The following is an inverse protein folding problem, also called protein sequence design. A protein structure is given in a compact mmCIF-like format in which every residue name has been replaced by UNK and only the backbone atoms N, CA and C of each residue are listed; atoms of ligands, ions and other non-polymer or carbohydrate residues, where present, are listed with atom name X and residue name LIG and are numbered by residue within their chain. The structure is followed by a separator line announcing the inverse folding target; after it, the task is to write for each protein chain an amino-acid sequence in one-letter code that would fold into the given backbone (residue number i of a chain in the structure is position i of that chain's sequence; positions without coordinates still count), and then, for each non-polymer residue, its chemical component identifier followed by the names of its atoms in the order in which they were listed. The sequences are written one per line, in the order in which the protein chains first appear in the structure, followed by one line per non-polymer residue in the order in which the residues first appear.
data_IF_980275529500
#
_entry.id   IF_980275529500
#
_cell.length_a   1.000
_cell.length_b   1.000
_cell.length_c   1.000
_cell.angle_alpha   90.00
_cell.angle_beta   90.00
_cell.angle_gamma   90.00
#
_symmetry.space_group_name_H-M   'P 1'
#
loop_
_entity.id
_entity.type
_entity.pdbx_description
1 polymer ?
#
# COMPACT_ATOMS: atom_id res chain seq x y z
N UNK A 1 -0.26 15.04 6.24
CA UNK A 1 0.70 16.21 6.38
C UNK A 1 0.78 16.36 7.94
N UNK A 2 -0.28 16.55 8.76
CA UNK A 2 -0.03 17.10 10.06
C UNK A 2 0.26 15.51 11.07
N UNK A 3 -0.22 14.56 10.48
CA UNK A 3 -0.35 13.59 11.54
C UNK A 3 1.27 12.98 10.47
N UNK A 4 1.68 13.23 9.71
CA UNK A 4 3.21 12.73 9.09
C UNK A 4 4.10 12.61 10.10
N UNK A 5 4.82 11.55 10.83
CA UNK A 5 6.10 11.41 11.76
C UNK A 5 7.22 12.42 10.89
N UNK A 6 8.00 12.27 12.04
CA UNK A 6 9.20 12.82 11.57
C UNK A 6 10.08 12.33 11.15
N UNK A 7 10.25 10.61 11.22
CA UNK A 7 10.93 9.48 11.33
C UNK A 7 11.37 9.73 9.50
N UNK A 8 12.67 9.24 9.05
CA UNK A 8 13.16 8.73 8.02
C UNK A 8 12.27 7.79 6.77
N UNK A 9 11.23 6.96 7.94
CA UNK A 9 10.64 6.28 7.10
C UNK A 9 9.43 6.60 6.40
N UNK A 10 8.94 7.58 7.00
CA UNK A 10 8.14 8.51 6.31
C UNK A 10 8.56 9.12 4.75
N UNK A 11 9.63 9.45 4.81
CA UNK A 11 10.46 9.98 3.60
C UNK A 11 10.20 9.10 2.62
N UNK A 12 10.96 7.68 2.72
CA UNK A 12 10.85 6.75 1.97
C UNK A 12 9.22 6.13 1.79
N UNK A 13 8.87 6.25 2.33
CA UNK A 13 7.20 5.92 1.85
C UNK A 13 6.53 6.78 1.15
N UNK A 14 6.52 8.05 1.54
CA UNK A 14 6.13 9.24 0.61
C UNK A 14 7.23 8.95 -0.73
N UNK A 15 8.20 9.00 -1.11
CA UNK A 15 9.04 8.89 -2.09
C UNK A 15 8.41 7.12 -2.93
N UNK A 16 8.32 6.27 -2.12
CA UNK A 16 7.92 5.29 -2.77
C UNK A 16 6.50 4.90 -2.96
N UNK A 17 5.68 5.59 -2.29
CA UNK A 17 3.68 5.94 -3.05
C UNK A 17 4.40 6.44 -4.39
N UNK A 18 5.00 7.71 -4.48
CA UNK A 18 5.06 8.28 -5.77
C UNK A 18 5.55 7.35 -7.36
N UNK A 19 6.40 6.65 -6.55
CA UNK A 19 7.06 5.96 -7.74
C UNK A 19 6.73 4.65 -7.84
N UNK A 20 5.97 3.90 -7.09
CA UNK A 20 4.65 2.87 -7.18
C UNK A 20 3.25 3.33 -7.94
N UNK A 21 2.96 4.23 -7.79
CA UNK A 21 1.85 5.24 -8.84
C UNK A 21 2.20 5.24 -10.10
N UNK A 22 3.56 5.34 -10.63
CA UNK A 22 3.96 5.60 -11.70
C UNK A 22 4.08 4.14 -12.21
N UNK A 23 4.46 3.50 -11.33
CA UNK A 23 5.07 2.08 -11.81
C UNK A 23 3.57 1.53 -11.76
N UNK A 24 2.42 1.98 -11.48
CA UNK A 24 1.38 1.44 -11.84
C UNK A 24 0.84 1.31 -13.11
N UNK A 25 0.47 -0.05 -13.93
CA UNK A 25 -0.15 0.52 -15.23
C UNK A 25 -1.61 1.36 -15.18
N UNK A 26 -0.85 2.55 -16.49
CA UNK A 26 -1.83 3.56 -16.98
C UNK A 26 -1.46 4.91 -16.23
N UNK A 27 -0.46 4.42 -15.82
CA UNK A 27 0.70 5.60 -14.72
C UNK A 27 -0.59 6.84 -14.38
N UNK A 28 -1.06 6.28 -13.65
CA UNK A 28 -2.33 7.86 -12.75
C UNK A 28 -1.33 8.61 -12.99
N UNK A 29 -2.18 10.31 -12.85
CA UNK A 29 -1.70 11.37 -12.71
C UNK A 29 -1.24 11.55 -11.11
N UNK A 30 -0.27 12.13 -10.72
CA UNK A 30 0.22 12.58 -9.36
C UNK A 30 -0.08 13.81 -8.90
N UNK A 31 -0.57 14.71 -7.65
CA UNK A 31 -0.45 15.69 -7.25
C UNK A 31 0.42 15.72 -5.98
N UNK A 32 1.15 16.67 -5.54
CA UNK A 32 1.46 16.56 -4.62
C UNK A 32 0.62 17.73 -3.88
N UNK A 33 -0.24 17.20 -2.30
CA UNK A 33 -1.17 18.87 -1.94
C UNK A 33 -0.33 18.60 -0.42
N UNK A 34 0.18 19.85 -0.23
CA UNK A 34 0.77 20.67 0.85
C UNK A 34 -0.24 21.36 1.44
N UNK A 35 -0.24 20.36 3.07
CA UNK A 35 -1.74 21.04 3.43
C UNK A 35 -0.68 21.49 4.83
N UNK A 36 -1.22 22.49 5.57
CA UNK A 36 -1.28 22.75 7.47
C UNK A 36 -1.87 22.71 8.14
N UNK A 37 -1.71 22.60 9.64
CA UNK A 37 -2.36 22.91 10.95
C UNK A 37 -2.95 24.22 10.83
N UNK A 38 -4.06 24.67 11.48
CA UNK A 38 -3.87 25.86 12.35
C UNK A 38 -3.31 26.66 12.95
N UNK A 39 -2.26 26.00 13.50
CA UNK A 39 -0.93 26.87 13.82
C UNK A 39 0.09 27.25 13.15
N UNK A 40 0.03 26.73 11.85
CA UNK A 40 0.31 26.73 10.46
C UNK A 40 1.72 25.59 10.40
N UNK A 41 1.42 24.89 11.14
CA UNK A 41 2.28 23.74 10.93
C UNK A 41 2.58 22.92 9.74
N UNK A 42 2.95 22.33 9.14
CA UNK A 42 3.51 22.01 7.85
C UNK A 42 4.81 21.08 7.33
N UNK A 43 4.43 19.88 6.80
CA UNK A 43 5.31 18.79 6.36
C UNK A 43 6.00 19.31 5.07
N UNK A 44 5.85 20.40 4.42
CA UNK A 44 6.17 21.02 3.33
C UNK A 44 7.86 20.84 2.67
N UNK A 45 8.32 21.41 4.04
CA UNK A 45 9.85 21.27 3.68
C UNK A 45 10.68 19.86 3.67
N UNK A 46 10.10 18.81 3.88
CA UNK A 46 10.26 17.32 3.84
C UNK A 46 9.53 16.94 2.25
N UNK A 47 8.55 17.09 2.08
CA UNK A 47 7.46 16.50 0.85
C UNK A 47 7.93 17.16 0.06
N UNK A 48 8.20 18.53 -0.29
CA UNK A 48 8.79 19.37 -1.49
C UNK A 48 9.67 18.88 -1.53
N UNK A 49 10.63 18.60 -1.60
CA UNK A 49 12.15 18.11 -2.03
C UNK A 49 11.62 16.81 -2.89
N UNK A 50 11.01 15.80 -2.32
CA UNK A 50 10.77 14.38 -3.16
C UNK A 50 9.89 14.84 -4.68
N UNK A 51 8.84 15.98 -4.15
CA UNK A 51 7.82 16.42 -5.54
C UNK A 51 8.48 16.74 -6.41
N UNK A 52 9.33 17.98 -6.41
CA UNK A 52 10.46 18.53 -7.52
C UNK A 52 11.16 17.75 -7.54
N UNK A 53 12.08 16.88 -7.46
CA UNK A 53 12.95 15.49 -7.25
C UNK A 53 12.26 15.19 -8.82
N UNK A 54 11.08 14.33 -8.22
CA UNK A 54 9.96 13.30 -9.05
C UNK A 54 9.01 14.60 -10.14
N UNK A 55 9.35 15.72 -9.94
CA UNK A 55 8.44 16.88 -11.39
C UNK A 55 6.85 16.44 -11.01
N UNK A 56 6.43 16.23 -10.12
CA UNK A 56 4.95 16.47 -10.14
C UNK A 56 4.43 17.63 -9.24
N UNK A 57 3.35 17.89 -9.94
CA UNK A 57 2.55 19.28 -9.85
C UNK A 57 2.61 19.24 -8.06
N UNK A 58 2.85 20.57 -7.92
CA UNK A 58 2.40 20.90 -6.40
C UNK A 58 1.67 22.01 -6.14
N UNK A 59 0.30 21.89 -5.18
CA UNK A 59 -0.61 22.36 -4.63
C UNK A 59 -0.37 22.73 -3.52
N UNK A 60 0.12 23.91 -2.88
CA UNK A 60 0.23 24.11 -1.45
C UNK A 60 -1.17 25.19 -1.05
N UNK A 61 -1.77 24.11 -0.55
CA UNK A 61 -2.98 24.91 0.43
C UNK A 61 -2.40 25.75 1.36
N UNK A 62 -0.84 25.90 2.15
CA UNK A 62 -0.39 26.10 3.49
C UNK A 62 0.23 27.70 2.97
N UNK A 63 0.75 27.61 1.80
CA UNK A 63 0.88 29.17 1.00
C UNK A 63 -0.48 29.97 0.75
N UNK A 64 -1.58 29.36 0.25
CA UNK A 64 -2.15 30.40 -0.21
C UNK A 64 -3.20 30.62 1.36
N UNK A 65 -3.07 29.70 1.82
CA UNK A 65 -4.08 30.60 2.96
C UNK A 65 -3.21 31.85 3.99
N UNK A 66 -1.90 31.24 4.17
CA UNK A 66 -1.24 32.09 4.77
C UNK A 66 -1.10 33.13 4.13
N UNK A 67 -1.09 33.80 2.97
CA UNK A 67 -1.09 35.21 2.17
C UNK A 67 -2.40 35.47 2.63
N UNK A 68 -3.99 35.25 2.37
CA UNK A 68 -4.38 35.63 2.85
C UNK A 68 -4.88 36.21 4.39
N UNK A 69 -4.45 35.33 5.51
CA UNK A 69 -4.43 35.74 7.02
C UNK A 69 -3.00 36.71 6.70
N UNK A 70 -1.67 36.70 6.00
CA UNK A 70 -0.65 37.47 6.02
C UNK A 70 -1.25 38.65 5.61
N UNK A 71 -1.92 39.44 4.60
CA UNK A 71 -2.78 40.40 4.15
C UNK A 71 -4.01 40.52 5.22
N UNK A 72 -4.42 40.03 5.65
CA UNK A 72 -5.48 40.25 6.73
C UNK A 72 -6.94 40.29 6.00
N UNK A 73 -6.96 39.45 5.10
CA UNK A 73 -8.18 39.20 4.35
C UNK A 73 -9.10 38.46 5.38
N UNK A 74 -8.20 37.00 5.63
CA UNK A 74 -8.80 35.91 6.62
C UNK A 74 -8.12 35.74 7.93
N UNK A 75 -8.77 34.31 8.68
CA UNK A 75 -7.87 33.94 9.67
C UNK A 75 -8.09 32.67 9.89
N UNK A 76 -7.23 32.19 10.73
CA UNK A 76 -7.06 30.92 10.83
C UNK A 76 -8.72 29.86 11.19
N UNK A 77 -9.52 31.06 11.72
CA UNK A 77 -10.74 30.27 11.89
C UNK A 77 -11.44 30.06 10.90
N UNK A 78 -11.20 31.34 9.48
CA UNK A 78 -12.10 31.16 9.02
C UNK A 78 -11.74 29.57 7.87
N UNK A 79 -10.68 28.78 8.07
CA UNK A 79 -10.66 27.58 7.48
C UNK A 79 -10.38 26.28 7.97
N UNK A 80 -10.28 26.33 9.54
CA UNK A 80 -10.35 25.30 10.71
C UNK A 80 -11.58 25.51 11.36
N UNK A 81 -11.84 24.16 12.03
CA UNK A 81 -13.31 23.56 12.44
C UNK A 81 -13.06 23.98 13.75
N UNK A 82 -13.85 24.77 14.24
CA UNK A 82 -14.22 25.48 15.77
C UNK A 82 -14.87 24.54 17.06
N UNK A 83 -15.52 23.35 16.00
CA UNK A 83 -16.32 22.71 17.33
C UNK A 83 -16.14 21.46 17.65
N UNK A 84 -16.08 21.31 18.57
CA UNK A 84 -15.58 20.48 20.18
C UNK A 84 -16.72 19.45 19.77
N UNK A 85 -16.97 19.07 18.67
CA UNK A 85 -17.99 17.71 18.60
C UNK A 85 -17.36 16.55 17.18
N UNK A 86 -16.49 17.53 16.38
CA UNK A 86 -15.75 17.12 15.34
C UNK A 86 -14.35 17.33 15.21
N UNK A 87 -13.92 17.58 16.51
CA UNK A 87 -12.21 18.21 16.38
C UNK A 87 -12.13 19.71 16.14
N UNK A 88 -12.86 20.54 16.73
CA UNK A 88 -12.06 21.67 16.97
C UNK A 88 -10.34 21.34 17.49
N UNK A 89 -10.03 20.90 16.69
CA UNK A 89 -8.99 20.60 16.78
C UNK A 89 -6.91 21.10 16.20
N UNK A 90 -7.82 21.85 15.72
CA UNK A 90 -6.38 22.85 14.83
C UNK A 90 -6.08 22.01 13.75
N UNK A 91 -6.68 20.86 13.51
CA UNK A 91 -6.02 19.86 12.23
C UNK A 91 -6.85 20.04 11.26
N UNK A 92 -8.20 19.60 11.52
CA UNK A 92 -8.96 19.33 10.34
C UNK A 92 -9.63 20.57 9.78
N UNK A 93 -9.38 20.53 8.55
CA UNK A 93 -9.84 22.25 7.36
C UNK A 93 -11.63 22.00 7.55
N UNK A 94 -12.29 23.16 7.41
CA UNK A 94 -13.70 23.28 7.47
C UNK A 94 -13.87 23.16 6.28
N UNK A 95 -15.54 23.66 5.66
CA UNK A 95 -15.70 23.77 4.78
C UNK A 95 -15.40 24.09 3.22
N UNK A 96 -15.18 26.20 4.73
CA UNK A 96 -14.25 26.82 3.30
C UNK A 96 -12.90 26.41 3.09
N UNK A 97 -12.39 25.91 4.06
CA UNK A 97 -10.97 24.91 3.51
C UNK A 97 -10.89 24.16 2.27
N UNK A 98 -11.91 23.47 2.49
CA UNK A 98 -11.96 22.15 1.52
C UNK A 98 -12.66 22.87 0.33
N UNK A 99 -13.39 23.81 0.36
CA UNK A 99 -13.58 24.36 -1.15
C UNK A 99 -12.22 24.91 -1.37
N UNK A 100 -11.61 25.80 -1.14
CA UNK A 100 -10.02 26.03 -1.27
C UNK A 100 -9.34 25.23 -1.99
N UNK A 101 -9.18 24.01 -0.76
CA UNK A 101 -8.47 23.12 -1.35
C UNK A 101 -8.72 22.39 -3.17
N UNK A 102 -10.11 22.14 -3.02
CA UNK A 102 -10.79 21.83 -4.48
C UNK A 102 -10.47 22.74 -5.70
N UNK A 103 -10.50 23.96 -5.54
CA UNK A 103 -10.23 24.95 -6.32
C UNK A 103 -8.66 24.98 -6.80
N UNK A 104 -8.03 25.08 -5.79
CA UNK A 104 -6.60 24.81 -5.78
C UNK A 104 -6.18 23.54 -6.88
N UNK A 105 -6.63 22.97 -6.38
CA UNK A 105 -6.40 21.37 -7.12
C UNK A 105 -6.83 21.56 -9.01
N UNK A 106 -8.52 21.83 -9.09
CA UNK A 106 -8.96 21.79 -10.07
C UNK A 106 -8.49 23.13 -11.06
N UNK A 107 -7.41 24.38 -10.80
CA UNK A 107 -7.05 25.31 -11.14
C UNK A 107 -5.38 24.74 -11.66
N UNK A 108 -4.57 23.37 -11.32
CA UNK A 108 -3.47 23.18 -11.64
C UNK A 108 -4.02 22.12 -12.71
N UNK A 109 -5.20 21.32 -12.51
CA UNK A 109 -5.66 20.38 -13.59
C UNK A 109 -5.86 21.32 -14.51
N UNK A 110 -6.49 21.88 -14.54
CA UNK A 110 -7.13 23.32 -15.77
C UNK A 110 -5.88 23.55 -16.73
N UNK A 111 -4.03 23.80 -15.86
CA UNK A 111 -3.39 24.43 -16.20
C UNK A 111 -2.11 23.15 -17.03
N UNK A 112 -2.64 22.24 -16.38
CA UNK A 112 -1.85 20.80 -16.85
C UNK A 112 -2.38 20.69 -18.29
N UNK A 113 -3.65 20.80 -18.76
CA UNK A 113 -4.65 19.50 -19.28
C UNK A 113 -3.75 19.67 -20.49
N UNK A 114 -3.12 21.26 -20.91
CA UNK A 114 -2.20 20.85 -22.41
C UNK A 114 -1.13 20.58 -22.30
N UNK A 115 -0.67 19.38 -21.15
CA UNK A 115 0.39 18.67 -20.89
C UNK A 115 0.90 17.83 -21.54
N UNK A 116 1.94 17.42 -22.52
CA UNK A 116 2.20 15.93 -23.46
C UNK A 116 2.13 15.09 -22.34
N UNK A 117 1.59 13.98 -23.31
CA UNK A 117 1.93 12.70 -22.39
C UNK A 117 3.20 12.42 -22.20
N UNK A 118 3.73 12.43 -20.85
CA UNK A 118 5.20 11.97 -21.08
C UNK A 118 4.94 10.62 -20.28
N UNK A 119 5.98 10.40 -20.56
CA UNK A 119 6.26 8.59 -20.16
C UNK A 119 7.04 8.87 -18.93
N UNK A 120 6.41 8.78 -18.03
CA UNK A 120 6.77 8.62 -16.65
C UNK A 120 7.79 7.72 -15.78
N UNK A 121 7.81 6.24 -16.78
CA UNK A 121 8.61 5.41 -16.11
C UNK A 121 9.91 5.64 -16.78
N UNK A 122 10.15 5.85 -17.96
CA UNK A 122 11.35 6.53 -18.65
C UNK A 122 11.89 7.36 -18.21
N UNK A 123 11.52 8.59 -17.67
CA UNK A 123 11.70 9.63 -17.23
C UNK A 123 12.37 9.42 -15.73
N UNK A 124 11.73 8.01 -14.87
CA UNK A 124 11.11 8.22 -13.40
C UNK A 124 13.12 8.63 -12.93
N UNK A 125 13.09 9.23 -12.13
CA UNK A 125 14.59 9.55 -11.83
C UNK A 125 15.06 8.54 -10.43
N UNK A 126 16.17 8.39 -10.58
CA UNK A 126 17.04 7.55 -9.18
C UNK A 126 15.84 8.16 -7.91
N UNK A 127 16.36 7.44 -7.13
CA UNK A 127 15.44 7.57 -5.84
C UNK A 127 15.99 9.28 -4.38
N UNK A 128 15.29 10.17 -4.24
CA UNK A 128 16.16 10.62 -3.31
C UNK A 128 16.38 10.30 -2.22
N UNK A 129 15.85 9.75 -1.47
CA UNK A 129 15.67 9.02 0.02
C UNK A 129 16.19 7.73 -0.36
N UNK A 130 14.69 7.11 -0.53
CA UNK A 130 14.75 5.46 -1.08
C UNK A 130 13.49 5.12 -1.82
N UNK A 131 13.70 3.98 -2.22
CA UNK A 131 12.36 3.37 -3.12
C UNK A 131 12.52 1.82 -2.49
N UNK A 132 12.59 1.32 -1.35
CA UNK A 132 12.99 -0.10 -0.35
C UNK A 132 11.01 -0.24 -0.25
N UNK A 133 10.10 0.78 -0.27
CA UNK A 133 8.58 0.54 -0.17
C UNK A 133 7.67 0.54 -1.64
N UNK A 134 8.65 0.95 -2.57
CA UNK A 134 7.88 1.05 -3.93
C UNK A 134 6.85 -0.31 -4.19
N UNK A 135 7.47 -1.21 -3.91
CA UNK A 135 7.08 -2.52 -4.41
C UNK A 135 5.87 -2.73 -3.36
N UNK A 136 5.93 -2.48 -2.07
CA UNK A 136 4.91 -2.74 -1.06
C UNK A 136 3.93 -2.84 -1.09
N UNK A 137 3.07 -3.98 -0.55
CA UNK A 137 1.79 -3.62 -0.18
C UNK A 137 1.43 -4.30 1.20
N UNK A 138 0.36 -4.44 1.44
CA UNK A 138 -0.07 -4.49 3.02
C UNK A 138 -0.91 -5.84 2.84
N UNK A 139 -0.76 -6.94 3.92
CA UNK A 139 -1.31 -7.94 4.18
C UNK A 139 -1.81 -7.87 5.35
N UNK A 140 -3.33 -8.73 5.47
CA UNK A 140 -4.08 -7.87 6.70
C UNK A 140 -4.46 -9.55 7.11
N UNK A 141 -5.30 -9.60 7.86
CA UNK A 141 -5.95 -11.23 8.41
C UNK A 141 -6.59 -11.87 7.11
N UNK A 142 -7.34 -10.88 6.16
CA UNK A 142 -8.04 -11.45 5.06
C UNK A 142 -6.81 -12.15 4.03
N UNK A 143 -5.57 -11.41 4.03
CA UNK A 143 -4.94 -11.86 2.40
C UNK A 143 -3.96 -12.77 2.85
N UNK A 144 -3.94 -12.88 4.04
CA UNK A 144 -2.67 -13.95 4.42
C UNK A 144 -3.21 -15.06 5.57
N UNK A 145 -2.72 -16.39 5.77
CA UNK A 145 -2.99 -16.79 6.58
C UNK A 145 -1.63 -17.05 7.65
N UNK A 146 -1.59 -17.23 8.85
CA UNK A 146 -0.43 -17.21 9.44
C UNK A 146 -0.21 -18.75 9.76
N UNK A 147 1.19 -19.42 9.74
CA UNK A 147 1.44 -20.68 9.37
C UNK A 147 1.58 -21.30 10.79
N UNK A 148 1.88 -20.23 12.10
CA UNK A 148 1.84 -20.66 13.35
C UNK A 148 0.87 -19.55 14.16
N UNK A 149 -0.19 -19.64 14.66
CA UNK A 149 -1.05 -18.47 15.04
C UNK A 149 -0.99 -18.25 16.75
N UNK A 150 -0.01 -19.31 17.74
CA UNK A 150 -0.27 -19.31 19.02
C UNK A 150 -1.71 -19.32 19.68
N UNK A 151 -1.34 -17.89 20.33
CA UNK A 151 -2.87 -17.11 20.78
C UNK A 151 -3.24 -16.17 20.25
N UNK A 152 -2.92 -15.69 19.07
CA UNK A 152 -3.06 -14.89 18.47
C UNK A 152 -4.70 -14.63 17.75
N UNK A 153 -5.38 -13.99 17.87
CA UNK A 153 -6.77 -13.63 17.67
C UNK A 153 -6.42 -13.17 15.77
N UNK A 154 -7.13 -13.53 15.15
CA UNK A 154 -7.34 -13.10 14.17
C UNK A 154 -8.27 -11.70 14.15
N UNK A 155 -8.78 -10.52 13.41
CA UNK A 155 -9.56 -9.52 13.47
C UNK A 155 -9.83 -8.57 14.51
N UNK A 156 -8.66 -8.45 15.69
CA UNK A 156 -8.54 -8.31 16.85
C UNK A 156 -8.15 -6.65 17.01
N UNK A 157 -8.05 -6.25 16.49
CA UNK A 157 -7.11 -4.95 16.03
C UNK A 157 -8.64 -3.95 16.13
N UNK A 158 -8.41 -2.76 17.06
CA UNK A 158 -9.68 -1.85 17.42
C UNK A 158 -10.55 -1.54 16.02
N UNK A 159 -8.71 -0.73 15.19
CA UNK A 159 -9.12 0.17 14.08
C UNK A 159 -8.52 -0.73 12.70
N UNK A 160 -9.91 -0.30 11.69
CA UNK A 160 -10.66 -1.03 10.22
C UNK A 160 -9.92 -0.22 9.26
N UNK A 161 -8.85 -0.41 8.78
CA UNK A 161 -8.12 0.26 7.94
C UNK A 161 -8.95 0.17 6.29
N UNK A 162 -9.62 -0.73 5.76
CA UNK A 162 -10.07 -0.92 4.93
C UNK A 162 -9.28 -1.91 4.16
N UNK A 163 -8.77 -3.13 5.23
CA UNK A 163 -7.97 -3.95 4.91
C UNK A 163 -7.87 -5.01 5.44
N UNK A 164 -8.78 -4.89 6.58
CA UNK A 164 -8.94 -6.07 7.60
C UNK A 164 -8.35 -5.38 9.10
N UNK A 165 -8.84 -6.28 9.84
CA UNK A 165 -8.57 -5.93 11.35
C UNK A 165 -7.11 -6.50 12.19
N UNK A 166 -6.57 -7.19 11.07
CA UNK A 166 -5.31 -7.73 11.98
C UNK A 166 -5.35 -8.61 12.80
N UNK A 167 -4.26 -8.89 14.00
CA UNK A 167 -4.18 -9.74 14.80
C UNK A 167 -3.74 -8.84 16.53
N UNK A 168 -4.71 -9.80 17.00
CA UNK A 168 -4.26 -9.29 18.69
C UNK A 168 -3.94 -10.94 19.71
N UNK A 169 -2.90 -10.34 20.27
CA UNK A 169 -2.93 -10.77 21.87
C UNK A 169 -2.47 -10.19 23.10
N UNK A 170 -2.88 -11.01 24.16
CA UNK A 170 -2.59 -10.96 25.12
C UNK A 170 -1.76 -11.30 26.52
N UNK A 171 -1.25 -12.40 25.89
CA UNK A 171 -0.30 -13.95 26.32
C UNK A 171 0.94 -13.54 25.94
N UNK A 172 1.76 -13.78 26.91
CA UNK A 172 3.56 -13.62 26.66
C UNK A 172 3.91 -14.99 26.22
N UNK A 173 4.56 -14.65 25.53
CA UNK A 173 5.65 -15.90 24.50
C UNK A 173 4.03 -16.49 23.51
N UNK A 174 3.07 -15.82 23.29
CA UNK A 174 2.37 -16.64 22.39
C UNK A 174 3.23 -15.82 20.74
N UNK A 175 3.69 -16.89 20.35
CA UNK A 175 3.93 -16.76 18.27
C UNK A 175 3.50 -16.56 17.55
N UNK A 176 3.24 -15.59 16.43
CA UNK A 176 2.33 -16.06 15.25
C UNK A 176 3.79 -15.60 14.25
N UNK A 177 3.35 -16.51 13.02
CA UNK A 177 4.71 -16.89 12.28
C UNK A 177 3.73 -16.39 10.99
N UNK A 178 4.22 -15.94 9.87
CA UNK A 178 4.15 -15.90 8.59
C UNK A 178 4.77 -16.03 7.04
N UNK A 179 4.36 -17.10 6.76
CA UNK A 179 5.44 -17.15 5.20
C UNK A 179 5.31 -16.20 4.32
N UNK A 180 6.36 -15.45 4.14
CA UNK A 180 6.16 -14.43 3.21
C UNK A 180 7.50 -14.07 2.18
N UNK A 181 6.94 -14.05 0.78
CA UNK A 181 8.10 -13.81 -0.72
C UNK A 181 8.59 -12.27 -0.82
N UNK A 182 9.83 -11.75 -0.55
CA UNK A 182 10.18 -10.66 -1.13
C UNK A 182 11.50 -10.93 0.09
N UNK A 183 12.45 -9.48 -0.20
CA UNK A 183 13.69 -9.01 0.18
C UNK A 183 13.69 -8.32 1.77
N UNK A 184 12.61 -7.29 1.88
CA UNK A 184 12.21 -6.74 2.72
C UNK A 184 10.37 -7.22 3.51
N UNK A 185 10.09 -6.82 4.72
CA UNK A 185 9.32 -7.15 5.42
C UNK A 185 9.38 -6.02 6.36
N UNK A 186 7.95 -5.66 7.06
CA UNK A 186 7.55 -4.43 7.07
C UNK A 186 6.13 -5.04 8.36
N UNK A 187 6.35 -5.02 9.49
CA UNK A 187 5.13 -4.67 10.67
C UNK A 187 4.71 -3.63 11.28
N UNK A 188 3.27 -3.32 10.85
CA UNK A 188 2.75 -1.91 11.70
C UNK A 188 1.87 -2.29 12.59
N UNK A 189 2.13 -2.09 13.63
CA UNK A 189 1.44 -1.74 15.17
C UNK A 189 0.97 -0.65 15.60
N UNK A 190 -0.26 -0.93 17.13
CA UNK A 190 -0.46 -0.03 17.54
C UNK A 190 0.32 0.54 18.62
N UNK A 191 0.25 1.47 18.72
CA UNK A 191 0.90 2.65 20.16
C UNK A 191 -0.25 3.35 20.74
N UNK A 192 -0.21 2.26 21.88
CA UNK A 192 -1.64 3.03 22.78
C UNK A 192 -0.67 3.53 24.51
N UNK A 193 -1.67 5.08 25.09
CA UNK A 193 -1.57 5.37 26.05
C UNK A 193 -1.17 4.12 27.24
N UNK A 194 -0.22 4.37 28.03
CA UNK A 194 0.15 3.71 29.15
C UNK A 194 -0.67 2.87 30.24
N UNK A 195 -2.31 3.81 29.95
CA UNK A 195 -3.28 3.15 30.93
C UNK A 195 -3.86 2.20 30.25
N UNK A 196 -4.19 1.97 28.94
CA UNK A 196 -4.42 0.89 28.28
C UNK A 196 -3.99 -0.34 28.22
N UNK A 197 -2.89 -0.78 29.21
CA UNK A 197 -2.23 -1.77 29.25
C UNK A 197 -1.04 -2.43 27.70
N UNK A 198 -0.39 -1.77 27.16
CA UNK A 198 -0.27 -2.32 25.73
C UNK A 198 1.59 -2.79 26.07
N UNK A 199 2.06 -3.77 25.46
CA UNK A 199 3.05 -4.33 26.02
C UNK A 199 4.20 -4.06 25.20
N UNK A 200 5.36 -4.73 24.89
CA UNK A 200 6.39 -5.33 24.13
C UNK A 200 6.02 -6.27 23.21
N UNK A 201 6.97 -6.71 22.08
CA UNK A 201 6.97 -7.75 20.76
C UNK A 201 8.40 -7.55 20.93
N UNK A 202 8.72 -9.03 20.12
CA UNK A 202 10.30 -9.22 19.11
C UNK A 202 9.45 -9.50 17.83
N UNK A 203 10.06 -9.30 16.75
CA UNK A 203 10.25 -9.13 15.71
C UNK A 203 11.64 -9.72 14.75
N UNK A 204 11.32 -11.05 14.12
CA UNK A 204 12.34 -11.16 13.50
C UNK A 204 12.30 -12.03 11.99
N UNK A 205 12.99 -12.32 11.27
CA UNK A 205 12.79 -13.23 9.90
C UNK A 205 13.97 -14.13 9.81
N UNK A 206 13.09 -15.29 9.79
CA UNK A 206 14.00 -16.61 9.90
C UNK A 206 15.04 -16.42 10.99
N UNK A 207 15.82 -16.60 11.09
CA UNK A 207 17.70 -16.86 11.86
C UNK A 207 17.84 -15.70 12.47
N UNK A 208 17.61 -14.24 11.73
CA UNK A 208 18.40 -12.99 12.07
C UNK A 208 17.99 -12.30 13.57
N UNK A 209 18.45 -11.86 14.23
CA UNK A 209 18.58 -10.99 15.47
C UNK A 209 17.26 -10.21 15.50
N UNK A 210 16.38 -11.21 16.91
CA UNK A 210 15.12 -10.01 16.76
C UNK A 210 15.38 -8.94 17.00
N UNK A 211 14.66 -8.06 17.00
CA UNK A 211 14.07 -6.62 17.44
C UNK A 211 12.90 -6.54 18.45
N UNK A 212 13.40 -5.78 19.35
CA UNK A 212 11.93 -5.28 20.31
C UNK A 212 11.49 -4.29 19.94
N UNK A 213 9.92 -4.42 20.13
CA UNK A 213 9.28 -2.95 20.05
C UNK A 213 8.24 -2.92 20.58
N UNK A 214 7.82 -1.63 20.83
CA UNK A 214 6.92 -1.65 21.99
C UNK A 214 5.20 -0.68 21.76
N UNK A 215 4.56 -1.40 22.31
CA UNK A 215 3.14 -0.84 21.93
C UNK A 215 3.02 -0.16 22.35
N UNK A 216 3.50 0.16 23.76
CA UNK A 216 2.73 1.38 24.82
C UNK A 216 3.14 3.50 24.71
N UNK A 217 3.16 3.36 25.39
CA UNK A 217 3.62 5.02 25.41
C UNK A 217 2.92 5.82 24.00
N UNK A 218 1.94 5.60 23.04
CA UNK A 218 1.92 6.52 21.98
C UNK A 218 0.36 6.58 21.84
N UNK A 219 -0.29 6.78 21.21
CA UNK A 219 -1.72 7.66 20.65
C UNK A 219 -1.34 7.56 19.07
N UNK A 220 -0.57 6.72 18.39
CA UNK A 220 -0.59 6.67 17.10
C UNK A 220 -0.30 4.80 16.64
N UNK A 221 0.05 4.96 14.93
CA UNK A 221 0.34 3.86 14.52
C UNK A 221 1.37 4.30 14.13
N UNK A 222 2.45 2.51 14.52
CA UNK A 222 4.61 2.68 13.96
C UNK A 222 4.50 1.93 13.36
N UNK A 223 5.66 1.80 12.66
CA UNK A 223 6.12 0.50 11.73
C UNK A 223 7.30 0.50 11.88
N UNK A 224 7.74 -1.13 11.92
CA UNK A 224 8.99 -1.66 11.62
C UNK A 224 9.54 -2.06 10.04
N UNK A 225 10.60 -1.88 9.97
CA UNK A 225 11.02 -2.60 8.14
C UNK A 225 12.53 -3.11 8.90
N UNK A 226 11.97 -4.28 8.05
CA UNK A 226 13.18 -5.21 8.19
C UNK A 226 13.96 -5.21 6.59
N UNK A 227 14.96 -5.30 6.48
CA UNK A 227 15.52 -5.50 4.85
C UNK A 227 16.60 -6.17 4.98
N UNK A 228 17.49 -6.34 3.95
CA UNK A 228 18.62 -7.58 3.69
C UNK A 228 18.30 -8.55 3.62
N UNK A 229 16.60 -8.92 3.53
CA UNK A 229 16.32 -10.95 3.92
C UNK A 229 16.86 -11.77 2.74
N UNK A 230 17.34 -11.07 1.19
CA UNK A 230 17.71 -11.80 0.59
C UNK A 230 16.23 -12.06 -0.02
N UNK A 231 16.32 -12.02 -1.90
CA UNK A 231 15.14 -12.74 -2.39
C UNK A 231 14.92 -14.10 -2.23
N UNK A 232 13.69 -14.28 -2.26
CA UNK A 232 12.79 -15.39 -1.55
C UNK A 232 11.86 -15.62 -0.54
N UNK A 233 11.47 -16.92 -0.19
CA UNK A 233 10.87 -17.31 0.72
C UNK A 233 11.06 -17.04 2.20
N UNK A 234 10.27 -16.38 3.35
CA UNK A 234 10.75 -16.07 4.69
C UNK A 234 10.13 -16.47 5.63
N UNK A 235 10.64 -17.18 6.72
CA UNK A 235 9.47 -16.44 8.17
C UNK A 235 9.20 -15.71 8.46
N UNK A 236 8.05 -14.60 8.60
CA UNK A 236 8.14 -13.34 10.14
C UNK A 236 8.01 -14.25 10.87
N UNK A 237 8.41 -13.60 12.16
CA UNK A 237 8.16 -14.58 13.49
C UNK A 237 7.65 -12.86 13.93
N UNK A 238 6.19 -13.01 15.11
CA UNK A 238 6.40 -12.18 16.23
C UNK A 238 5.76 -12.64 17.29
N UNK A 239 6.30 -12.32 18.34
CA UNK A 239 6.29 -13.04 20.04
C UNK A 239 6.25 -11.12 21.01
N UNK A 240 5.02 -12.12 21.51
CA UNK A 240 4.77 -11.32 22.39
C UNK A 240 5.36 -11.51 23.32
N UNK A 241 6.15 -10.16 24.96
CA UNK A 241 6.78 -10.60 25.51
C UNK A 241 6.28 -10.91 26.79
N UNK A 242 5.38 -9.65 27.54
CA UNK A 242 4.38 -9.73 28.36
C UNK A 242 3.36 -10.29 28.11
N UNK A 243 2.39 -10.33 29.29
CA UNK A 243 1.02 -10.50 29.42
C UNK A 243 0.28 -9.17 29.54
N UNK A 244 0.47 -8.58 28.14
CA UNK A 244 -0.21 -7.39 27.66
C UNK A 244 -0.87 -7.31 26.74
N UNK A 245 -1.70 -6.43 26.12
CA UNK A 245 -1.86 -5.98 24.97
C UNK A 245 -0.87 -5.79 24.05
N UNK A 246 -0.87 -6.56 23.12
CA UNK A 246 -0.55 -6.02 21.64
C UNK A 246 -0.98 -6.58 20.13
N UNK A 247 -1.31 -5.28 19.54
CA UNK A 247 -1.54 -5.27 18.11
C UNK A 247 -1.06 -5.60 16.67
N UNK A 248 -1.17 -6.17 16.71
CA UNK A 248 -0.58 -5.92 14.69
C UNK A 248 -1.31 -5.22 13.67
N UNK A 249 -1.26 -4.54 13.11
CA UNK A 249 -2.45 -3.75 12.32
C UNK A 249 -2.58 -4.34 11.02
N UNK A 250 -1.42 -4.51 10.03
CA UNK A 250 -0.99 -5.40 9.00
C UNK A 250 0.11 -5.89 8.65
N UNK A 251 0.61 -6.40 7.95
CA UNK A 251 2.29 -6.63 7.70
C UNK A 251 2.53 -6.02 5.87
N UNK A 252 3.55 -6.14 5.21
CA UNK A 252 4.08 -5.01 4.38
C UNK A 252 5.10 -6.18 3.84
N UNK A 253 5.46 -6.38 2.22
CA UNK A 253 6.25 -7.24 1.80
C UNK A 253 6.69 -6.46 0.50
N UNK A 254 8.04 -5.54 0.77
CA UNK A 254 8.67 -5.40 -0.32
C UNK A 254 9.85 -5.91 -1.25
N UNK A 255 10.74 -5.37 -2.32
CA UNK A 255 11.65 -5.69 -2.76
C UNK A 255 11.38 -6.74 -3.64
N UNK A 256 12.63 -7.06 -4.11
CA UNK A 256 12.63 -8.08 -5.35
C UNK A 256 11.83 -9.33 -4.67
N UNK A 257 11.19 -9.93 -5.99
CA UNK A 257 11.07 -11.63 -5.54
C UNK A 257 11.31 -13.17 -6.33
N UNK A 258 10.96 -13.96 -5.56
CA UNK A 258 11.40 -15.04 -6.37
C UNK A 258 10.45 -15.02 -7.33
N UNK A 259 9.78 -14.75 -8.66
CA UNK A 259 8.50 -14.73 -9.13
C UNK A 259 8.82 -16.15 -9.97
N UNK A 260 7.90 -16.94 -10.25
CA UNK A 260 6.69 -17.47 -10.57
C UNK A 260 7.69 -18.36 -11.78
N UNK A 261 8.55 -19.06 -11.51
CA UNK A 261 9.14 -20.21 -12.96
C UNK A 261 8.58 -21.38 -12.22
N UNK A 262 8.02 -21.52 -13.80
CA UNK A 262 6.65 -22.97 -13.73
C UNK A 262 4.91 -22.28 -14.28
N UNK A 263 4.74 -23.54 -14.30
CA UNK A 263 3.38 -23.58 -14.25
C UNK A 263 2.51 -23.74 -13.09
N UNK A 264 1.42 -22.27 -13.36
CA UNK A 264 0.60 -21.79 -12.56
C UNK A 264 -0.77 -22.68 -12.43
N UNK A 265 -1.94 -22.69 -11.59
CA UNK A 265 -3.08 -22.79 -12.14
C UNK A 265 -4.01 -21.66 -11.47
N UNK A 266 -4.99 -21.27 -12.47
CA UNK A 266 -6.16 -20.34 -12.08
C UNK A 266 -7.53 -20.70 -11.60
N UNK A 267 -7.35 -20.60 -10.25
CA UNK A 267 -7.89 -21.21 -9.17
C UNK A 267 -8.63 -19.93 -8.91
N UNK A 268 -9.97 -20.16 -8.33
CA UNK A 268 -11.37 -19.44 -8.27
C UNK A 268 -11.69 -19.82 -6.72
N UNK A 269 -11.14 -19.22 -5.96
CA UNK A 269 -11.32 -19.01 -3.97
C UNK A 269 -12.81 -19.62 -3.16
N UNK A 270 -13.80 -18.84 -4.35
CA UNK A 270 -15.12 -19.24 -3.45
C UNK A 270 -15.24 -21.04 -3.91
N UNK A 271 -14.83 -21.29 -4.92
CA UNK A 271 -15.63 -22.68 -4.66
C UNK A 271 -14.10 -23.85 -5.43
N UNK A 272 -13.37 -23.13 -5.18
CA UNK A 272 -11.79 -24.33 -5.47
C UNK A 272 -11.98 -25.01 -6.48
N UNK A 273 -12.20 -24.36 -7.50
CA UNK A 273 -12.61 -24.40 -9.37
C UNK A 273 -11.33 -23.97 -9.52
N UNK A 274 -10.66 -24.85 -11.05
CA UNK A 274 -9.12 -23.84 -11.60
C UNK A 274 -10.21 -24.17 -13.24
N UNK A 275 -9.53 -22.73 -13.39
CA UNK A 275 -9.70 -22.56 -14.85
C UNK A 275 -8.74 -24.19 -15.79
N UNK A 276 -10.01 -24.24 -17.06
CA UNK A 276 -9.38 -25.22 -17.35
C UNK A 276 -10.03 -25.17 -19.48
N UNK A 277 -8.89 -25.28 -19.64
CA UNK A 277 -9.08 -25.86 -21.55
C UNK A 277 -9.04 -27.11 -22.03
N UNK A 278 -9.83 -26.87 -23.21
CA UNK A 278 -10.73 -28.27 -23.55
C UNK A 278 -10.83 -27.79 -24.85
N UNK A 279 -10.39 -28.34 -26.03
CA UNK A 279 -10.47 -28.08 -27.43
C UNK A 279 -10.99 -26.59 -27.42
N UNK A 280 -10.71 -25.52 -27.09
CA UNK A 280 -10.08 -23.90 -27.20
C UNK A 280 -11.15 -23.44 -26.43
N UNK A 281 -12.54 -24.46 -25.26
CA UNK A 281 -13.21 -24.26 -24.60
C UNK A 281 -12.81 -24.28 -23.32
N UNK A 282 -12.84 -22.66 -22.81
CA UNK A 282 -12.66 -22.46 -21.23
C UNK A 282 -13.49 -22.76 -20.15
N UNK A 283 -13.27 -23.81 -18.90
CA UNK A 283 -14.33 -24.31 -18.30
C UNK A 283 -13.49 -24.14 -17.32
N UNK A 284 -14.57 -23.98 -15.69
CA UNK A 284 -14.04 -24.18 -14.62
C UNK A 284 -14.62 -25.91 -14.10
N UNK A 285 -13.17 -26.43 -13.94
CA UNK A 285 -13.25 -27.82 -13.33
C UNK A 285 -12.28 -28.33 -11.56
N UNK A 286 -11.87 -29.35 -11.36
CA UNK A 286 -11.23 -29.51 -10.43
C UNK A 286 -9.99 -29.94 -10.71
N UNK A 287 -9.67 -30.10 -12.00
CA UNK A 287 -8.55 -30.47 -12.56
C UNK A 287 -7.31 -29.49 -13.07
N UNK A 288 -7.82 -28.52 -13.92
CA UNK A 288 -7.43 -27.17 -14.30
C UNK A 288 -6.32 -27.36 -15.15
N UNK A 289 -6.39 -26.49 -16.28
CA UNK A 289 -5.38 -26.07 -16.57
C UNK A 289 -3.82 -25.31 -16.53
N UNK A 290 -2.72 -26.04 -16.37
CA UNK A 290 -1.55 -24.83 -16.22
C UNK A 290 -1.16 -24.31 -17.12
N UNK A 291 -0.88 -22.77 -16.84
CA UNK A 291 -0.37 -21.99 -17.54
C UNK A 291 1.28 -21.34 -17.41
N UNK A 292 1.42 -21.30 -18.53
CA UNK A 292 3.40 -20.35 -18.37
C UNK A 292 2.72 -18.74 -18.24
N UNK A 293 3.07 -18.37 -16.95
CA UNK A 293 3.26 -16.72 -16.63
C UNK A 293 4.23 -15.91 -17.49
N UNK A 294 4.18 -15.17 -17.99
CA UNK A 294 5.06 -14.07 -18.44
C UNK A 294 4.63 -12.59 -17.74
N UNK A 295 5.93 -11.85 -17.92
CA UNK A 295 5.75 -10.16 -17.25
C UNK A 295 5.92 -9.37 -18.42
N UNK A 296 5.27 -8.91 -19.01
CA UNK A 296 5.26 -7.91 -20.17
C UNK A 296 6.05 -6.59 -19.40
N UNK A 297 6.95 -5.78 -20.71
CA UNK A 297 7.80 -4.94 -20.16
C UNK A 297 7.17 -3.89 -19.64
N UNK A 298 5.71 -3.37 -20.05
CA UNK A 298 4.47 -2.55 -19.86
C UNK A 298 3.92 -2.77 -18.29
N UNK A 299 4.79 -4.05 -17.24
CA UNK A 299 4.19 -3.96 -16.15
C UNK A 299 2.81 -5.05 -15.96
N UNK A 300 2.34 -5.63 -16.61
CA UNK A 300 1.32 -6.53 -16.83
C UNK A 300 1.93 -7.94 -16.65
N UNK A 301 0.73 -9.22 -16.51
CA UNK A 301 1.05 -10.46 -16.65
C UNK A 301 0.31 -11.02 -17.98
N UNK A 302 1.00 -11.82 -18.56
CA UNK A 302 -0.13 -13.09 -19.53
C UNK A 302 -0.24 -14.17 -19.13
N UNK A 303 -1.05 -15.29 -19.44
CA UNK A 303 -0.79 -16.73 -19.31
C UNK A 303 -0.91 -17.15 -20.62
N UNK A 304 -0.06 -18.09 -20.86
CA UNK A 304 0.09 -19.08 -21.71
C UNK A 304 0.14 -20.21 -21.81
N UNK A 305 -0.88 -20.94 -22.81
CA UNK A 305 -0.85 -22.52 -23.05
C UNK A 305 -0.51 -22.41 -24.42
N UNK A 306 0.32 -23.68 -24.54
CA UNK A 306 0.65 -23.98 -25.94
C UNK A 306 0.59 -22.82 -27.31
N UNK A 307 1.01 -22.02 -27.03
CA UNK A 307 1.15 -20.83 -27.95
C UNK A 307 0.06 -20.04 -27.83
N UNK A 308 -1.10 -20.22 -26.89
CA UNK A 308 -2.43 -19.57 -27.17
C UNK A 308 -2.04 -18.64 -25.54
N UNK A 309 -2.67 -17.40 -25.59
CA UNK A 309 -2.98 -16.23 -24.51
C UNK A 309 -4.25 -16.32 -23.95
N UNK A 310 -4.86 -16.48 -22.56
CA UNK A 310 -5.42 -16.43 -21.70
C UNK A 310 -5.96 -14.42 -22.37
N UNK A 311 -7.16 -14.80 -22.86
CA UNK A 311 -7.60 -13.13 -22.95
C UNK A 311 -8.88 -13.11 -22.62
N UNK A 312 -9.57 -11.31 -22.65
CA UNK A 312 -10.73 -10.95 -22.49
C UNK A 312 -11.50 -10.32 -23.46
N UNK A 313 -12.89 -10.97 -23.62
CA UNK A 313 -13.40 -10.37 -25.12
C UNK A 313 -13.80 -9.26 -24.79
N UNK A 314 -13.88 -7.68 -25.45
CA UNK A 314 -13.93 -6.78 -24.74
C UNK A 314 -15.56 -6.56 -24.82
N UNK A 315 -16.14 -6.95 -25.25
CA UNK A 315 -17.82 -6.62 -25.94
C UNK A 315 -18.69 -7.42 -24.61
N UNK A 316 -18.27 -9.01 -24.54
CA UNK A 316 -18.59 -9.55 -23.27
C UNK A 316 -18.26 -9.83 -21.94
N UNK A 317 -16.94 -9.68 -22.27
CA UNK A 317 -16.18 -10.06 -20.99
C UNK A 317 -15.47 -11.20 -20.86
N UNK A 318 -16.05 -12.31 -21.51
CA UNK A 318 -15.91 -13.58 -21.34
C UNK A 318 -14.07 -13.94 -22.00
N UNK A 319 -13.51 -14.90 -20.98
CA UNK A 319 -12.69 -15.46 -21.50
C UNK A 319 -12.51 -16.19 -22.95
N UNK A 320 -11.54 -15.79 -23.44
CA UNK A 320 -11.28 -16.78 -24.46
C UNK A 320 -9.74 -16.70 -24.73
N UNK A 321 -9.30 -17.39 -25.67
CA UNK A 321 -7.87 -17.88 -26.04
C UNK A 321 -7.39 -17.05 -27.68
N UNK A 322 -6.43 -16.23 -27.45
CA UNK A 322 -5.96 -15.63 -28.56
C UNK A 322 -4.37 -16.05 -28.96
N UNK A 323 -3.98 -16.34 -30.25
CA UNK A 323 -2.73 -16.35 -30.70
C UNK A 323 -1.72 -15.16 -30.59
N UNK A 324 -2.30 -14.26 -30.10
CA UNK A 324 -1.55 -12.43 -29.96
C UNK A 324 -1.58 -12.28 -28.39
N UNK A 325 -0.47 -11.48 -28.09
CA UNK A 325 -0.07 -10.81 -26.56
C UNK A 325 -0.63 -9.71 -26.96
N UNK A 326 -2.09 -9.09 -27.04
CA UNK A 326 -2.34 -7.81 -27.18
C UNK A 326 -2.90 -7.27 -25.84
N UNK A 327 -3.45 -6.39 -25.85
CA UNK A 327 -4.11 -5.76 -24.51
C UNK A 327 -5.35 -6.88 -23.79
N UNK A 328 -5.84 -7.39 -24.30
CA UNK A 328 -6.84 -7.87 -24.23
C UNK A 328 -6.91 -9.45 -23.39
N UNK A 329 -5.10 -9.35 -23.66
CA UNK A 329 -4.44 -10.83 -23.11
C UNK A 329 -3.32 -10.47 -22.22
N UNK A 330 -3.68 -9.28 -21.14
CA UNK A 330 -2.44 -8.54 -20.05
C UNK A 330 -3.73 -8.21 -18.81
N UNK A 331 -2.38 -8.53 -17.82
CA UNK A 331 -3.56 -8.67 -16.84
C UNK A 331 -3.24 -7.93 -15.57
N UNK A 332 -3.49 -7.33 -14.71
CA UNK A 332 -3.36 -6.29 -13.95
C UNK A 332 -3.01 -7.42 -12.42
N UNK A 333 -1.74 -8.41 -11.62
CA UNK A 333 -1.73 -8.34 -11.05
C UNK A 333 -1.43 -7.97 -9.84
N UNK A 334 -2.26 -8.30 -8.70
CA UNK A 334 -1.72 -7.56 -7.67
C UNK A 334 -2.28 -8.44 -6.17
N UNK A 335 -1.03 -8.96 -5.70
CA UNK A 335 -0.25 -9.85 -4.72
C UNK A 335 -1.18 -9.42 -3.80
N UNK A 336 -1.67 -10.12 -3.24
CA UNK A 336 -2.13 -10.86 -1.59
C UNK A 336 -1.61 -11.96 -0.60
N UNK A 337 -0.21 -11.98 -0.55
CA UNK A 337 0.41 -13.06 -0.21
C UNK A 337 -0.21 -14.35 -0.77
N UNK A 338 -0.76 -15.58 0.07
CA UNK A 338 -1.32 -16.80 -0.47
C UNK A 338 -2.87 -16.10 -1.51
N UNK A 339 -2.79 -15.40 -2.08
CA UNK A 339 -4.12 -15.15 -3.16
C UNK A 339 -3.57 -14.19 -3.52
N UNK A 340 -4.21 -14.43 -5.43
CA UNK A 340 -3.98 -12.39 -5.92
C UNK A 340 -5.43 -12.78 -6.71
N UNK A 341 -5.14 -10.89 -7.00
CA UNK A 341 -6.68 -10.48 -7.67
C UNK A 341 -6.20 -10.59 -8.96
N UNK A 342 -6.15 -11.08 -10.08
CA UNK A 342 -5.67 -10.95 -11.64
C UNK A 342 -6.84 -10.08 -11.97
N UNK A 343 -6.81 -8.91 -12.61
CA UNK A 343 -7.91 -8.36 -13.09
C UNK A 343 -7.57 -7.90 -14.70
N UNK A 344 -8.31 -8.18 -15.80
CA UNK A 344 -8.33 -7.80 -16.69
C UNK A 344 -8.12 -6.37 -16.90
N UNK A 345 -7.50 -6.17 -18.36
CA UNK A 345 -7.13 -4.38 -18.88
C UNK A 345 -8.12 -3.87 -20.06
N UNK A 346 -9.23 -5.37 -20.62
CA UNK A 346 -10.23 -4.49 -21.14
C UNK A 346 -11.32 -4.08 -20.83
#
# INVERSE_FOLDING_TARGET
ACNDQLEDIYLDSYESLIRKCWKTPGEPAVISLMLCTQAGISKIERQYPIAQHCQIPIVSYNNAIKDEIIKGEKTWLDYYQTSTLIGGDGIHPNTTAHQKIADLIATELLEGKEASNIDRMASLPAPLYSNILEDAFYLSETDITPVQTGVWTAGGSIWDFGTGKGWRSEIANSELQFKINGDIAAVTYWKRPANENFGTAQIWVDDNPAVVIDGSNGEHIDQIVLTDLGIGEHILHIKLLENKKFEIVCIAVSGERSYWNGRYYLENVANNLRLTISNNDITMNPNGTGFNVSHTDDGYIAFNENNSYLSVNAATGALELSSNLDTASKFLYIDKGEKAVIRALA
#
